data_IF_853978909477
#
_entry.id   IF_853978909477
#
_cell.length_a   1.000
_cell.length_b   1.000
_cell.length_c   1.000
_cell.angle_alpha   90.00
_cell.angle_beta   90.00
_cell.angle_gamma   90.00
#
_symmetry.space_group_name_H-M   'P 1'
#
loop_
_entity.id
_entity.type
_entity.pdbx_description
1 polymer ?
#
# COMPACT_ATOMS: atom_id res chain seq x y z
N UNK A 1 1.25 -17.48 40.27
CA UNK A 1 1.00 -16.35 40.03
C UNK A 1 0.93 -16.78 38.36
N UNK A 2 -0.63 -16.20 37.81
CA UNK A 2 -1.06 -16.49 36.39
C UNK A 2 -0.19 -15.14 35.70
N UNK A 3 0.67 -15.78 34.59
CA UNK A 3 1.40 -14.79 33.16
C UNK A 3 0.02 -14.30 33.02
N UNK A 4 -0.35 -13.50 33.30
CA UNK A 4 -1.86 -12.81 32.04
C UNK A 4 -0.60 -11.85 31.19
N UNK A 5 -0.35 -12.43 30.21
CA UNK A 5 0.27 -11.48 28.94
C UNK A 5 -1.02 -11.04 28.28
N UNK A 6 -1.60 -9.51 28.77
CA UNK A 6 -1.79 -9.01 27.83
C UNK A 6 -1.94 -8.83 26.30
N UNK A 7 -2.40 -9.86 25.20
CA UNK A 7 -2.13 -10.22 23.99
C UNK A 7 -2.90 -8.92 23.41
N UNK A 8 -1.81 -8.08 22.76
CA UNK A 8 -2.21 -6.76 22.18
C UNK A 8 -2.78 -6.50 20.90
N UNK A 9 -3.56 -5.73 20.46
CA UNK A 9 -4.88 -6.13 19.64
C UNK A 9 -3.48 -5.68 18.34
N UNK A 10 -4.20 -6.01 17.18
CA UNK A 10 -3.60 -5.76 16.17
C UNK A 10 -2.94 -4.49 15.71
N UNK A 11 -4.20 -3.74 15.79
CA UNK A 11 -3.97 -2.21 16.02
C UNK A 11 -2.57 -2.14 16.62
N UNK A 12 -3.30 -2.15 17.96
CA UNK A 12 -1.58 -1.83 18.85
C UNK A 12 -0.29 -2.22 18.44
N UNK A 13 -0.28 -3.53 17.52
CA UNK A 13 1.31 -3.96 17.16
C UNK A 13 1.60 -2.83 16.18
N UNK A 14 0.68 -2.71 15.39
CA UNK A 14 0.86 -1.83 13.90
C UNK A 14 1.16 -0.08 14.97
N UNK A 15 0.54 0.56 15.50
CA UNK A 15 0.80 1.89 16.00
C UNK A 15 2.32 1.59 16.93
N UNK A 16 2.85 0.55 17.81
CA UNK A 16 3.44 0.53 17.98
C UNK A 16 5.09 0.78 17.29
N UNK A 17 4.63 -0.26 16.39
CA UNK A 17 5.53 -0.54 15.02
C UNK A 17 5.95 0.60 14.07
N UNK A 18 5.06 1.72 13.82
CA UNK A 18 4.79 2.81 12.94
C UNK A 18 5.58 3.82 13.33
N UNK A 19 6.42 4.10 12.35
CA UNK A 19 7.42 5.36 12.74
C UNK A 19 7.24 6.14 14.09
N UNK A 20 8.15 6.55 14.46
CA UNK A 20 7.69 7.79 16.03
C UNK A 20 8.03 9.13 15.67
N UNK A 21 8.78 9.42 14.26
CA UNK A 21 8.82 10.80 13.86
C UNK A 21 7.63 11.38 13.80
N UNK A 22 7.89 12.76 14.02
CA UNK A 22 6.52 13.82 14.19
C UNK A 22 6.39 14.02 12.79
N UNK A 23 5.04 14.88 12.70
CA UNK A 23 4.50 15.03 11.14
C UNK A 23 5.57 15.72 10.62
N UNK A 24 5.92 16.85 11.31
CA UNK A 24 7.08 17.51 9.99
C UNK A 24 7.92 16.78 9.70
N UNK A 25 8.36 15.75 10.43
CA UNK A 25 9.79 14.93 10.00
C UNK A 25 9.07 14.60 8.84
N UNK A 26 8.03 13.75 9.15
CA UNK A 26 7.55 13.01 7.79
C UNK A 26 7.54 13.63 6.68
N UNK A 27 6.70 14.58 6.37
CA UNK A 27 6.33 15.91 5.54
C UNK A 27 7.47 16.09 5.11
N UNK A 28 8.52 16.68 5.68
CA UNK A 28 10.18 16.87 4.80
C UNK A 28 10.66 15.89 4.26
N UNK A 29 10.61 14.51 5.05
CA UNK A 29 11.56 13.36 4.49
C UNK A 29 11.06 12.42 3.21
N UNK A 30 9.33 12.90 3.43
CA UNK A 30 8.72 12.26 2.02
C UNK A 30 8.70 12.80 0.70
N UNK A 31 9.00 13.68 0.50
CA UNK A 31 9.49 14.42 -0.17
C UNK A 31 10.59 14.19 -1.47
N UNK A 32 10.48 13.17 -2.05
CA UNK A 32 11.16 13.34 -3.61
C UNK A 32 10.94 11.88 -4.47
N UNK A 33 11.90 11.36 -5.07
CA UNK A 33 11.62 10.17 -5.76
C UNK A 33 12.14 8.65 -4.86
N UNK A 34 10.60 7.67 -4.68
CA UNK A 34 11.00 6.85 -3.65
C UNK A 34 11.02 5.50 -4.67
N UNK A 35 12.24 4.90 -5.58
CA UNK A 35 11.83 3.61 -6.11
C UNK A 35 12.01 2.29 -5.39
N UNK A 36 11.11 1.48 -5.80
CA UNK A 36 10.57 0.32 -5.00
C UNK A 36 11.70 -0.70 -5.40
N UNK A 37 12.00 -0.97 -4.02
CA UNK A 37 13.36 -2.03 -3.58
C UNK A 37 12.98 -3.55 -3.63
N UNK A 38 13.23 -4.26 -4.67
CA UNK A 38 12.87 -5.60 -5.00
C UNK A 38 13.41 -6.62 -4.06
N UNK A 39 12.98 -7.03 -2.91
CA UNK A 39 13.49 -7.61 -1.68
C UNK A 39 13.86 -8.85 -2.17
N UNK A 40 15.55 -9.20 -1.86
CA UNK A 40 16.16 -10.45 -2.05
C UNK A 40 16.54 -10.92 -0.77
N UNK A 41 16.94 -12.18 -0.89
CA UNK A 41 17.57 -13.03 0.69
C UNK A 41 18.89 -12.57 0.38
N UNK A 42 19.62 -13.09 1.18
CA UNK A 42 21.25 -13.56 1.27
C UNK A 42 21.94 -14.11 0.20
N UNK A 43 21.37 -14.63 -0.55
CA UNK A 43 21.59 -15.24 -1.85
C UNK A 43 21.14 -14.67 -3.02
N UNK A 44 20.72 -13.16 -2.88
CA UNK A 44 19.99 -13.03 -3.94
C UNK A 44 18.75 -13.19 -4.82
N UNK A 45 18.30 -14.72 -4.24
CA UNK A 45 16.98 -15.18 -4.36
C UNK A 45 15.81 -13.67 -4.17
N UNK A 46 14.71 -13.58 -4.81
CA UNK A 46 13.60 -12.78 -4.75
C UNK A 46 13.36 -13.46 -3.64
N UNK A 47 12.85 -12.36 -2.88
CA UNK A 47 11.84 -12.61 -1.52
C UNK A 47 10.32 -12.47 -1.81
N UNK A 48 10.23 -11.54 -2.72
CA UNK A 48 9.26 -10.51 -3.09
C UNK A 48 7.84 -11.70 -3.92
N UNK A 49 7.96 -13.16 -3.87
CA UNK A 49 7.42 -14.34 -4.70
C UNK A 49 6.43 -14.82 -3.88
N UNK A 50 5.52 -14.86 -3.67
CA UNK A 50 4.53 -15.47 -2.57
C UNK A 50 3.61 -16.61 -3.58
N UNK A 51 3.84 -17.92 -3.08
CA UNK A 51 3.59 -19.18 -3.69
C UNK A 51 1.79 -19.59 -3.06
N UNK A 52 1.30 -19.32 -4.20
CA UNK A 52 -0.61 -19.40 -3.42
C UNK A 52 -0.45 -20.90 -4.64
N UNK A 53 -1.17 -22.15 -3.39
CA UNK A 53 -1.42 -23.54 -3.80
C UNK A 53 -3.06 -23.23 -3.80
N UNK A 54 -3.10 -23.78 -5.45
CA UNK A 54 -4.68 -23.30 -6.00
C UNK A 54 -5.46 -24.77 -5.53
N UNK A 55 -4.59 -25.84 -6.00
CA UNK A 55 -5.24 -27.74 -5.43
C UNK A 55 -3.81 -27.69 -5.58
N UNK A 56 -3.82 -29.52 -5.55
CA UNK A 56 -2.47 -30.48 -5.49
C UNK A 56 -1.13 -30.38 -6.39
N UNK A 57 -2.42 -29.96 -7.62
CA UNK A 57 -1.50 -29.83 -8.88
C UNK A 57 -1.39 -28.48 -9.59
N UNK A 58 -1.91 -27.24 -8.79
CA UNK A 58 -1.99 -25.88 -9.54
C UNK A 58 -1.33 -24.98 -8.35
N UNK A 59 -0.16 -25.09 -8.76
CA UNK A 59 0.81 -23.61 -8.00
C UNK A 59 1.10 -22.34 -9.16
N UNK A 60 0.28 -21.08 -8.12
CA UNK A 60 0.48 -19.66 -9.00
C UNK A 60 1.69 -18.94 -8.30
N UNK A 61 2.23 -18.32 -8.89
CA UNK A 61 3.60 -17.29 -8.18
C UNK A 61 3.02 -16.03 -8.16
N UNK A 62 3.06 -15.13 -7.40
CA UNK A 62 2.72 -13.70 -7.54
C UNK A 62 3.96 -12.82 -6.96
N UNK A 63 4.23 -12.34 -8.07
CA UNK A 63 5.36 -11.26 -7.42
C UNK A 63 5.11 -9.98 -7.09
N UNK A 64 5.62 -10.23 -5.99
CA UNK A 64 5.38 -8.19 -4.98
C UNK A 64 6.04 -7.27 -5.89
N UNK A 65 5.07 -6.70 -6.58
CA UNK A 65 5.80 -5.60 -7.42
C UNK A 65 4.68 -4.03 -7.17
N UNK A 66 5.24 -3.14 -6.87
CA UNK A 66 4.89 -2.09 -6.53
C UNK A 66 5.44 -1.14 -7.32
N UNK A 67 4.92 0.29 -7.40
CA UNK A 67 4.87 1.08 -8.68
C UNK A 67 5.99 2.12 -7.87
N UNK A 68 6.67 3.29 -8.10
CA UNK A 68 7.79 3.89 -7.38
C UNK A 68 6.56 5.27 -7.30
N UNK A 69 7.14 6.31 -6.64
CA UNK A 69 6.74 7.02 -5.97
C UNK A 69 7.80 8.25 -5.99
N UNK A 70 6.91 9.29 -6.84
CA UNK A 70 6.91 10.85 -6.70
C UNK A 70 6.33 11.38 -6.12
N UNK A 71 6.71 12.36 -4.80
CA UNK A 71 6.28 13.26 -4.05
C UNK A 71 6.66 14.38 -3.93
N UNK A 72 5.90 15.31 -4.52
CA UNK A 72 5.85 16.82 -4.61
C UNK A 72 6.01 17.59 -3.33
N UNK A 73 6.97 18.72 -3.02
CA UNK A 73 6.71 19.52 -1.94
C UNK A 73 5.52 20.82 -2.00
N UNK A 74 4.38 20.53 -3.64
CA UNK A 74 3.47 21.08 -3.60
C UNK A 74 1.61 20.49 -3.62
N UNK A 75 2.33 19.36 -2.61
CA UNK A 75 1.48 18.32 -2.03
C UNK A 75 1.28 17.75 -3.02
N UNK A 76 1.70 17.31 -4.70
CA UNK A 76 0.85 16.53 -5.38
C UNK A 76 2.13 15.28 -5.48
N UNK A 77 1.35 14.27 -6.04
CA UNK A 77 2.04 12.87 -6.33
C UNK A 77 1.32 12.22 -7.42
N UNK A 78 2.89 11.27 -8.10
CA UNK A 78 2.64 10.52 -9.16
C UNK A 78 3.05 9.03 -8.53
N UNK A 79 2.08 8.09 -9.29
CA UNK A 79 2.89 6.72 -9.26
C UNK A 79 3.97 6.42 -10.37
N UNK A 80 5.05 5.62 -10.71
CA UNK A 80 5.56 5.93 -11.96
C UNK A 80 6.19 4.41 -11.85
N UNK A 81 6.28 4.17 -13.38
CA UNK A 81 6.60 2.48 -13.40
C UNK A 81 6.10 1.34 -13.81
N UNK A 82 4.77 2.14 -13.59
CA UNK A 82 3.70 1.10 -13.52
C UNK A 82 3.38 0.13 -15.20
N UNK A 83 3.26 -1.71 -14.47
CA UNK A 83 3.36 -2.47 -15.68
C UNK A 83 2.22 -2.08 -17.07
N UNK A 84 0.98 -1.51 -16.31
CA UNK A 84 -0.15 -0.94 -16.89
C UNK A 84 -0.41 0.55 -16.56
N UNK A 85 -0.33 1.02 -17.36
CA UNK A 85 -0.16 2.71 -17.51
C UNK A 85 -1.94 2.76 -17.08
N UNK A 86 -2.68 2.46 -17.02
CA UNK A 86 -4.14 2.63 -16.15
C UNK A 86 -3.65 2.08 -14.71
N UNK A 87 -2.59 1.96 -14.41
CA UNK A 87 -2.55 1.92 -13.04
C UNK A 87 -1.40 2.45 -12.35
N UNK A 88 -1.21 3.19 -12.83
CA UNK A 88 -0.69 4.77 -12.40
C UNK A 88 -1.40 6.03 -12.49
N UNK A 89 -1.65 6.08 -11.28
CA UNK A 89 -2.30 7.55 -10.68
C UNK A 89 -1.48 8.49 -10.34
N UNK A 90 -1.93 9.64 -10.27
CA UNK A 90 -1.59 11.04 -9.49
C UNK A 90 -2.72 11.51 -8.78
N UNK A 91 -2.32 12.48 -7.89
CA UNK A 91 -3.20 13.26 -7.14
C UNK A 91 -2.37 14.16 -6.18
N UNK A 92 -3.51 14.25 -5.20
CA UNK A 92 -2.83 15.03 -3.75
C UNK A 92 -2.57 14.53 -2.90
N UNK A 93 -1.71 14.24 -1.85
CA UNK A 93 -0.97 13.68 -0.76
C UNK A 93 -1.10 14.59 0.17
N UNK A 94 -1.68 14.05 1.44
CA UNK A 94 -1.02 14.49 3.10
C UNK A 94 -0.57 13.90 3.97
N UNK A 95 -0.29 14.50 4.91
CA UNK A 95 0.02 13.23 6.26
C UNK A 95 -0.69 13.87 7.35
N UNK A 96 -1.87 12.31 7.76
CA UNK A 96 -2.91 12.92 8.42
C UNK A 96 -2.16 12.70 9.97
N UNK A 97 -2.41 13.94 11.06
CA UNK A 97 -1.29 13.35 12.25
C UNK A 97 -2.10 12.91 13.06
N UNK A 98 -3.45 12.54 12.90
CA UNK A 98 -4.01 12.49 13.73
C UNK A 98 -4.18 10.89 14.54
N UNK A 99 -4.27 9.90 12.86
CA UNK A 99 -4.30 8.90 12.59
C UNK A 99 -3.09 8.68 11.93
N UNK A 100 -1.88 8.64 12.04
CA UNK A 100 -1.01 8.80 11.26
C UNK A 100 -0.23 8.28 9.97
N UNK A 101 -1.53 8.82 9.09
CA UNK A 101 -1.46 8.08 8.10
C UNK A 101 -1.25 9.19 6.83
N UNK A 102 -0.14 8.08 5.58
CA UNK A 102 0.22 9.52 4.17
C UNK A 102 -1.19 8.96 3.84
N UNK A 103 -1.92 9.93 3.44
CA UNK A 103 -3.03 9.50 2.58
C UNK A 103 -2.75 10.33 1.16
N UNK A 104 -3.35 9.48 0.29
CA UNK A 104 -3.14 9.91 -1.20
C UNK A 104 -4.67 9.81 -2.03
N UNK A 105 -5.06 10.97 -2.12
CA UNK A 105 -6.12 11.26 -2.84
C UNK A 105 -5.79 11.07 -4.44
N UNK A 106 -6.48 10.38 -4.88
CA UNK A 106 -6.62 10.79 -6.41
C UNK A 106 -7.51 11.34 -7.24
N UNK A 107 -6.81 12.12 -8.10
CA UNK A 107 -7.46 12.67 -8.84
C UNK A 107 -8.57 12.38 -10.23
N UNK A 108 -8.31 11.16 -10.16
CA UNK A 108 -9.57 10.56 -10.75
C UNK A 108 -9.81 9.36 -9.76
N UNK A 109 -11.30 9.18 -9.61
CA UNK A 109 -11.26 7.86 -8.93
C UNK A 109 -11.32 6.49 -9.75
N UNK A 110 -10.91 5.44 -8.91
CA UNK A 110 -10.65 4.09 -9.44
C UNK A 110 -11.53 3.34 -9.26
N UNK A 111 -11.99 1.84 -10.04
CA UNK A 111 -13.20 1.05 -9.96
C UNK A 111 -12.52 0.40 -9.73
N UNK A 112 -13.67 -1.25 -9.21
CA UNK A 112 -12.53 -2.41 -9.02
C UNK A 112 -13.18 -2.98 -10.72
N UNK A 113 -13.61 -2.16 -11.39
CA UNK A 113 -13.86 -2.54 -13.05
C UNK A 113 -13.22 -1.72 -13.74
N UNK A 114 -12.65 -1.94 -15.24
CA UNK A 114 -12.97 -1.27 -15.68
C UNK A 114 -14.04 -0.21 -16.69
N UNK A 115 -14.08 0.28 -16.30
CA UNK A 115 -15.38 1.28 -16.67
C UNK A 115 -15.37 1.85 -17.77
N UNK A 116 -14.62 1.80 -18.34
CA UNK A 116 -14.40 2.86 -19.75
C UNK A 116 -14.31 1.69 -20.54
N UNK A 117 -14.65 0.13 -20.46
CA UNK A 117 -14.97 -0.96 -21.53
C UNK A 117 -15.95 -1.87 -20.99
N UNK A 118 -16.95 -0.93 -20.31
CA UNK A 118 -18.26 -1.50 -20.09
C UNK A 118 -19.50 -0.93 -21.00
N UNK A 119 -20.14 -2.21 -21.05
CA UNK A 119 -21.51 -1.78 -21.90
C UNK A 119 -22.29 -0.34 -20.85
N UNK A 120 -22.60 0.55 -21.54
CA UNK A 120 -23.68 1.54 -20.64
C UNK A 120 -24.35 0.88 -19.89
N UNK A 121 -25.23 -0.40 -20.21
CA UNK A 121 -26.18 -0.74 -19.59
C UNK A 121 -26.20 -1.96 -18.50
N UNK A 122 -24.56 -2.18 -18.41
CA UNK A 122 -24.13 -3.32 -17.57
C UNK A 122 -23.26 -2.11 -16.52
N UNK A 123 -22.74 -0.92 -17.15
CA UNK A 123 -22.37 -0.02 -15.72
C UNK A 123 -23.49 0.46 -14.70
N UNK A 124 -24.88 0.63 -15.73
CA UNK A 124 -25.89 0.84 -14.25
C UNK A 124 -26.58 0.11 -13.32
N UNK A 125 -26.29 -1.54 -13.96
CA UNK A 125 -26.58 -2.26 -13.71
C UNK A 125 -25.31 -2.50 -12.25
N UNK A 126 -24.73 -2.08 -12.14
CA UNK A 126 -23.18 -2.84 -11.54
C UNK A 126 -23.40 -1.66 -10.36
N UNK A 127 -23.86 -0.12 -10.74
CA UNK A 127 -24.37 1.14 -9.77
C UNK A 127 -25.08 0.68 -9.32
N UNK A 128 -26.87 0.29 -9.67
CA UNK A 128 -27.76 0.13 -9.21
C UNK A 128 -27.85 -0.90 -7.54
N UNK A 129 -26.63 -2.15 -8.73
CA UNK A 129 -26.23 -3.64 -7.49
C UNK A 129 -25.31 -3.15 -6.14
N UNK A 130 -24.79 -1.49 -6.48
CA UNK A 130 -23.88 -1.59 -5.40
C UNK A 130 -22.70 -2.36 -5.36
N UNK A 131 -22.19 -3.23 -6.69
CA UNK A 131 -21.06 -3.81 -7.00
C UNK A 131 -20.07 -3.14 -7.49
N UNK A 132 -20.64 -1.58 -8.19
CA UNK A 132 -19.09 -1.20 -8.72
C UNK A 132 -19.18 -0.53 -7.51
N UNK A 133 -17.49 -0.56 -6.61
CA UNK A 133 -17.49 0.19 -5.77
C UNK A 133 -15.83 1.23 -6.59
N UNK A 134 -16.05 2.24 -5.69
CA UNK A 134 -15.26 3.70 -6.20
C UNK A 134 -14.49 3.56 -4.90
N UNK A 135 -12.91 4.01 -5.39
CA UNK A 135 -11.96 4.08 -4.81
C UNK A 135 -11.39 5.58 -5.26
N UNK A 136 -11.32 6.21 -4.35
CA UNK A 136 -10.96 7.88 -4.35
C UNK A 136 -9.72 8.04 -3.68
N UNK A 137 -8.99 7.14 -2.62
CA UNK A 137 -7.83 7.23 -2.03
C UNK A 137 -7.15 6.29 -1.98
N UNK A 138 -5.90 5.89 -1.51
CA UNK A 138 -5.34 5.06 -0.90
C UNK A 138 -4.62 5.56 0.78
N UNK A 139 -4.06 5.00 1.91
CA UNK A 139 -4.15 5.26 2.79
C UNK A 139 -2.48 4.16 3.15
N UNK A 140 -1.34 4.87 3.36
CA UNK A 140 -0.53 4.18 3.81
C UNK A 140 0.30 4.51 5.26
N UNK A 141 1.21 3.30 5.96
CA UNK A 141 1.58 3.24 6.86
C UNK A 141 2.80 2.90 6.73
N UNK A 142 3.45 3.99 8.11
CA UNK A 142 5.43 3.85 7.99
C UNK A 142 5.75 3.74 8.54
N UNK A 143 5.84 2.36 8.64
CA UNK A 143 6.79 1.53 9.26
C UNK A 143 8.24 1.98 10.07
N UNK A 144 8.74 2.99 8.68
CA UNK A 144 9.98 3.66 9.07
C UNK A 144 10.01 4.84 8.06
N UNK A 145 10.72 5.79 7.79
CA UNK A 145 11.19 6.69 6.78
C UNK A 145 12.46 7.25 7.60
N UNK A 146 13.58 7.78 6.20
CA UNK A 146 14.89 8.01 6.50
C UNK A 146 14.91 8.92 5.49
N UNK A 147 16.00 9.22 5.35
CA UNK A 147 16.23 10.55 4.06
C UNK A 147 17.20 9.72 3.37
N UNK A 148 17.03 8.07 3.41
CA UNK A 148 17.04 6.91 1.63
C UNK A 148 16.41 6.06 1.96
N UNK A 149 15.82 5.88 2.83
CA UNK A 149 14.67 4.46 3.08
C UNK A 149 13.38 4.97 3.48
N UNK A 150 12.26 4.21 3.07
CA UNK A 150 10.93 4.41 3.03
C UNK A 150 10.39 2.53 3.47
N UNK A 151 9.77 2.27 4.45
CA UNK A 151 9.52 1.21 4.76
C UNK A 151 7.76 1.34 4.85
N UNK A 152 6.79 0.47 4.27
CA UNK A 152 5.64 1.12 4.58
C UNK A 152 5.01 -0.35 4.56
N UNK A 153 3.89 -0.62 5.39
CA UNK A 153 3.11 -1.60 5.94
C UNK A 153 2.07 -1.99 4.99
N UNK A 154 1.79 -3.14 4.22
CA UNK A 154 0.56 -3.72 3.45
C UNK A 154 -0.27 -4.55 4.27
N UNK A 155 -1.29 -4.00 4.73
CA UNK A 155 -1.94 -4.87 5.54
C UNK A 155 -2.37 -5.71 4.43
N UNK A 156 -2.46 -7.41 4.62
CA UNK A 156 -3.14 -8.64 4.05
C UNK A 156 -4.76 -8.42 4.58
N UNK A 157 -5.55 -9.30 3.92
CA UNK A 157 -6.83 -10.20 4.39
C UNK A 157 -6.60 -10.65 5.91
N UNK A 158 -7.36 -10.43 6.91
CA UNK A 158 -6.92 -11.13 7.90
C UNK A 158 -8.62 -11.94 8.24
N UNK A 159 -8.35 -12.75 9.08
CA UNK A 159 -10.12 -13.27 9.59
C UNK A 159 -9.68 -13.20 10.77
N UNK A 160 -9.07 -12.18 10.99
CA UNK A 160 -8.97 -11.71 12.87
C UNK A 160 -8.04 -12.64 13.64
N UNK A 161 -7.51 -13.70 12.87
CA UNK A 161 -7.28 -14.64 14.07
C UNK A 161 -5.38 -14.16 13.74
N UNK A 162 -4.84 -14.22 13.06
CA UNK A 162 -3.19 -13.72 12.61
C UNK A 162 -3.21 -12.41 12.04
N UNK A 163 -2.22 -11.96 12.12
CA UNK A 163 -2.01 -10.51 12.01
C UNK A 163 -0.85 -10.46 10.37
N UNK A 164 -1.29 -10.67 9.48
CA UNK A 164 -0.86 -10.51 8.16
C UNK A 164 -0.21 -9.44 7.44
N UNK A 165 1.06 -9.05 6.84
CA UNK A 165 1.20 -7.93 6.20
C UNK A 165 2.52 -8.41 5.51
N UNK A 166 2.97 -7.45 4.56
CA UNK A 166 4.09 -7.16 3.86
C UNK A 166 4.50 -5.72 4.19
N UNK A 167 5.97 -6.42 4.17
CA UNK A 167 6.80 -4.62 4.50
C UNK A 167 7.41 -4.60 3.44
N UNK A 168 6.91 -3.17 2.74
CA UNK A 168 7.54 -2.83 1.41
C UNK A 168 8.60 -1.86 1.80
N UNK A 169 9.59 -2.28 0.83
CA UNK A 169 10.51 -1.08 1.21
C UNK A 169 10.83 -0.25 -0.19
N UNK A 170 11.29 1.23 0.27
CA UNK A 170 11.65 2.18 -1.30
C UNK A 170 12.95 2.68 -0.76
N UNK A 171 13.52 2.68 -1.79
CA UNK A 171 15.02 3.78 -1.59
C UNK A 171 14.90 5.13 -2.80
N UNK A 172 15.23 6.33 -1.63
CA UNK A 172 14.93 7.65 -2.28
C UNK A 172 16.55 7.57 -3.20
N UNK A 173 16.01 8.28 -4.44
CA UNK A 173 16.91 8.70 -5.48
C UNK A 173 17.50 10.25 -5.46
#
# INVERSE_FOLDING_TARGET
MTYCQSSKTYLELIDDAKTKKSAEQIEKLIIGTWEFEKLTDSNGKTISEITHFINDTITANEVIWRPSMRIEKNGTYELIGCDNPDNCESGKWEYDREFKLFRMTYDKPRYNVPIDKLAPGLLEQLRESGSLIEFTKNEIEFAEITQTELKVFELLESDGTEFKYNLIVYRKK
#
